data_IF_292586749294
#
_entry.id   IF_292586749294
#
_cell.length_a   1.000
_cell.length_b   1.000
_cell.length_c   1.000
_cell.angle_alpha   90.00
_cell.angle_beta   90.00
_cell.angle_gamma   90.00
#
_symmetry.space_group_name_H-M   'P 1'
#
loop_
_entity.id
_entity.type
_entity.pdbx_description
1 polymer ?
#
# COMPACT_ATOMS: atom_id res chain seq x y z
N UNK A 1 30.71 11.13 19.42
CA UNK A 1 30.27 9.80 18.28
C UNK A 1 28.97 10.08 17.32
N UNK A 2 29.00 11.24 16.60
CA UNK A 2 28.06 11.64 15.27
C UNK A 2 26.54 11.05 16.00
N UNK A 3 25.85 12.79 15.90
CA UNK A 3 24.57 13.10 16.23
C UNK A 3 23.68 13.30 15.00
N UNK A 4 22.87 12.12 14.31
CA UNK A 4 22.69 12.41 12.98
C UNK A 4 21.47 13.48 12.89
N UNK A 5 22.04 14.87 13.04
CA UNK A 5 20.86 15.71 12.98
C UNK A 5 19.76 15.54 11.63
N UNK A 6 18.77 15.12 11.48
CA UNK A 6 17.73 15.28 10.20
C UNK A 6 17.58 16.50 9.93
N UNK A 7 17.82 17.15 8.91
CA UNK A 7 17.70 18.60 8.43
C UNK A 7 16.63 18.35 7.14
N UNK A 8 15.42 18.59 7.57
CA UNK A 8 14.21 18.57 6.88
C UNK A 8 14.55 20.04 5.85
N UNK A 9 14.37 19.48 4.05
CA UNK A 9 14.20 20.86 3.63
C UNK A 9 12.92 21.57 4.05
N UNK A 10 13.37 22.83 4.17
CA UNK A 10 12.67 24.14 4.42
C UNK A 10 11.74 24.19 3.38
N UNK A 11 10.46 24.35 3.31
CA UNK A 11 10.08 25.41 1.99
C UNK A 11 10.22 26.56 2.37
N UNK A 12 10.11 27.33 1.10
CA UNK A 12 10.24 28.78 1.14
C UNK A 12 9.57 29.54 0.83
N UNK A 13 8.61 30.11 2.25
CA UNK A 13 7.97 31.07 1.66
C UNK A 13 8.50 32.31 1.63
N UNK A 14 8.18 32.90 0.16
CA UNK A 14 8.49 33.89 -0.07
C UNK A 14 7.54 35.17 0.42
N UNK A 15 8.41 36.79 0.64
CA UNK A 15 8.01 37.46 0.71
C UNK A 15 7.02 38.53 1.70
N UNK A 16 7.34 38.48 2.85
CA UNK A 16 6.38 39.01 3.76
C UNK A 16 5.69 40.60 2.83
N UNK A 17 5.16 40.86 3.13
CA UNK A 17 4.05 42.35 2.85
C UNK A 17 3.19 42.21 4.31
N UNK A 18 3.37 43.22 4.87
CA UNK A 18 2.17 43.83 6.34
C UNK A 18 0.71 44.03 6.00
N UNK A 19 -0.12 43.40 6.76
CA UNK A 19 -1.02 44.20 7.54
C UNK A 19 -2.22 43.61 8.05
N UNK A 20 -2.47 43.46 9.31
CA UNK A 20 -4.18 43.29 9.94
C UNK A 20 -4.04 42.08 10.85
N UNK A 21 -3.96 41.54 11.66
CA UNK A 21 -4.13 41.30 12.69
C UNK A 21 -5.59 41.09 13.08
N UNK A 22 -6.40 39.78 13.26
CA UNK A 22 -7.49 39.39 13.39
C UNK A 22 -7.89 38.40 12.74
N UNK A 23 -7.38 37.10 12.89
CA UNK A 23 -7.40 35.40 13.12
C UNK A 23 -6.35 35.01 13.34
N UNK A 24 -6.04 34.40 14.32
CA UNK A 24 -4.92 33.61 14.97
C UNK A 24 -5.19 32.81 15.77
N UNK A 25 -5.72 31.79 15.33
CA UNK A 25 -5.58 30.45 16.36
C UNK A 25 -6.46 29.38 15.99
N UNK A 26 -7.21 29.26 14.95
CA UNK A 26 -7.68 28.18 14.22
C UNK A 26 -7.03 27.30 13.53
N UNK A 27 -5.68 27.03 13.51
CA UNK A 27 -4.48 25.77 13.04
C UNK A 27 -4.66 25.09 13.74
N UNK A 28 -5.44 24.05 13.90
CA UNK A 28 -5.90 22.73 14.72
C UNK A 28 -4.19 21.90 14.45
N UNK A 29 -3.48 22.17 15.61
CA UNK A 29 -2.37 20.89 15.48
C UNK A 29 -3.37 19.45 15.09
N UNK A 30 -2.95 19.22 13.75
CA UNK A 30 -3.59 17.93 13.19
C UNK A 30 -2.73 17.40 14.27
N UNK A 31 -3.15 16.29 15.44
CA UNK A 31 -2.50 14.98 16.05
C UNK A 31 -2.51 14.30 15.02
N UNK A 32 -1.18 13.89 14.67
CA UNK A 32 -0.87 12.74 14.12
C UNK A 32 -1.58 11.23 14.67
N UNK A 33 -1.36 11.26 15.99
CA UNK A 33 -2.57 10.11 16.63
C UNK A 33 -3.83 9.96 16.64
N UNK A 34 -4.43 11.54 16.57
CA UNK A 34 -5.73 11.23 16.43
C UNK A 34 -6.15 11.02 14.95
N UNK A 35 -5.62 11.63 13.58
CA UNK A 35 -5.64 11.18 12.59
C UNK A 35 -5.62 9.71 12.19
N UNK A 36 -4.77 9.19 13.05
CA UNK A 36 -4.32 7.42 13.33
C UNK A 36 -5.54 6.83 13.50
N UNK A 37 -6.07 7.42 14.90
CA UNK A 37 -7.15 7.03 15.40
C UNK A 37 -8.63 6.91 14.97
N UNK A 38 -8.88 7.74 14.05
CA UNK A 38 -9.83 8.24 13.09
C UNK A 38 -10.00 7.27 11.59
N UNK A 39 -8.10 7.10 11.35
CA UNK A 39 -8.39 5.69 9.98
C UNK A 39 -8.58 4.58 10.50
N UNK A 40 -8.54 4.43 11.68
CA UNK A 40 -9.06 2.98 12.68
C UNK A 40 -10.49 3.09 12.71
N UNK A 41 -11.02 3.84 12.52
CA UNK A 41 -12.70 4.27 12.86
C UNK A 41 -13.50 4.74 11.37
N UNK A 42 -12.80 4.19 10.05
CA UNK A 42 -13.67 4.33 8.87
C UNK A 42 -14.27 3.18 8.41
N UNK A 43 -14.98 3.24 8.25
CA UNK A 43 -16.38 2.49 7.13
C UNK A 43 -15.19 1.21 6.50
N UNK A 44 -14.57 1.91 6.14
CA UNK A 44 -13.61 0.75 5.12
C UNK A 44 -12.73 -0.09 5.68
N UNK A 45 -11.82 0.15 7.24
CA UNK A 45 -11.12 -0.03 8.02
C UNK A 45 -12.49 -1.48 8.82
N UNK A 46 -13.44 -1.15 9.06
CA UNK A 46 -14.41 -1.75 9.60
C UNK A 46 -15.03 -2.77 8.87
N UNK A 47 -14.84 -2.53 7.53
CA UNK A 47 -15.60 -3.33 6.30
C UNK A 47 -14.24 -4.42 5.96
N UNK A 48 -13.35 -4.35 5.94
CA UNK A 48 -12.23 -4.74 5.30
C UNK A 48 -12.01 -5.70 6.89
N UNK A 49 -12.12 -5.46 8.15
CA UNK A 49 -11.63 -6.11 9.11
C UNK A 49 -12.57 -7.17 9.72
N UNK A 50 -14.52 -7.10 9.12
CA UNK A 50 -15.47 -7.85 9.40
C UNK A 50 -14.97 -8.67 7.99
N UNK A 51 -14.86 -8.58 7.30
CA UNK A 51 -14.34 -9.63 5.92
C UNK A 51 -13.37 -10.64 6.39
N UNK A 52 -11.95 -10.28 7.09
CA UNK A 52 -11.05 -11.27 7.76
C UNK A 52 -11.42 -12.05 8.71
N UNK A 53 -12.42 -11.40 9.49
CA UNK A 53 -12.83 -12.03 10.72
C UNK A 53 -13.96 -12.85 10.25
N UNK A 54 -14.87 -12.59 9.39
CA UNK A 54 -15.91 -13.77 8.74
C UNK A 54 -15.20 -14.85 8.00
N UNK A 55 -14.52 -14.70 7.31
CA UNK A 55 -13.46 -15.45 6.67
C UNK A 55 -12.60 -16.33 7.65
N UNK A 56 -12.24 -16.31 8.78
CA UNK A 56 -11.45 -16.89 9.75
C UNK A 56 -12.59 -17.80 10.89
N UNK A 57 -14.01 -17.04 10.68
CA UNK A 57 -14.96 -17.53 11.61
C UNK A 57 -15.80 -18.85 10.63
N UNK A 58 -15.54 -18.52 8.99
CA UNK A 58 -16.55 -20.07 8.02
C UNK A 58 -15.47 -21.06 8.71
N UNK A 59 -14.19 -20.55 8.71
CA UNK A 59 -13.04 -21.97 8.51
C UNK A 59 -13.15 -22.70 9.82
N UNK A 60 -13.00 -22.26 10.78
CA UNK A 60 -13.49 -22.53 12.14
C UNK A 60 -14.79 -23.84 12.09
N UNK A 61 -15.94 -23.34 11.55
CA UNK A 61 -16.95 -24.17 11.73
C UNK A 61 -16.94 -25.33 10.73
N UNK A 62 -16.02 -25.02 9.61
CA UNK A 62 -15.76 -26.06 8.98
C UNK A 62 -15.02 -27.31 9.21
N UNK A 63 -14.10 -27.53 9.59
CA UNK A 63 -13.10 -27.75 10.83
C UNK A 63 -14.05 -28.84 11.98
N UNK A 64 -14.70 -27.90 12.26
CA UNK A 64 -15.26 -28.89 13.18
C UNK A 64 -16.47 -29.94 12.89
N UNK A 65 -16.84 -29.85 11.61
CA UNK A 65 -17.99 -30.66 10.47
C UNK A 65 -17.02 -31.33 10.26
N UNK A 66 -15.62 -31.57 9.92
CA UNK A 66 -15.17 -32.62 9.39
C UNK A 66 -14.47 -33.69 9.97
N UNK A 67 -14.58 -33.61 11.45
CA UNK A 67 -14.36 -34.32 12.16
C UNK A 67 -14.55 -36.11 12.21
N UNK A 68 -15.62 -36.61 11.43
CA UNK A 68 -15.51 -38.00 11.35
C UNK A 68 -15.25 -38.71 10.66
N UNK A 69 -14.87 -38.56 9.63
CA UNK A 69 -14.56 -38.98 8.29
C UNK A 69 -12.92 -38.90 7.77
N UNK A 70 -12.29 -40.13 8.12
CA UNK A 70 -10.62 -40.70 7.44
C UNK A 70 -9.70 -39.36 8.10
N UNK A 71 -9.45 -40.25 8.99
CA UNK A 71 -7.67 -40.74 9.46
C UNK A 71 -7.32 -41.44 8.39
N UNK A 72 -5.80 -41.38 8.20
CA UNK A 72 -5.16 -42.17 7.17
C UNK A 72 -4.91 -41.47 5.91
N UNK A 73 -5.26 -40.91 5.20
CA UNK A 73 -4.35 -40.80 3.97
C UNK A 73 -3.55 -38.93 3.99
N UNK A 74 -2.08 -38.82 3.32
CA UNK A 74 -1.84 -37.71 3.01
C UNK A 74 -1.51 -36.69 3.65
N UNK A 75 -0.45 -36.41 4.66
CA UNK A 75 -0.14 -35.40 5.17
C UNK A 75 1.05 -34.55 4.46
N UNK A 76 0.60 -33.69 3.28
CA UNK A 76 1.22 -32.70 2.34
C UNK A 76 0.26 -32.23 2.04
N UNK A 77 -1.23 -32.19 2.04
CA UNK A 77 -1.83 -30.62 1.81
C UNK A 77 -2.76 -29.71 3.13
N UNK A 78 -1.64 -29.43 3.92
CA UNK A 78 -1.91 -28.96 5.58
C UNK A 78 -1.51 -27.32 5.19
N UNK A 79 -1.06 -27.16 4.36
CA UNK A 79 -0.70 -25.42 4.61
C UNK A 79 -2.43 -24.50 4.60
N UNK A 80 -2.46 -23.92 5.40
CA UNK A 80 -3.60 -23.25 4.98
C UNK A 80 -3.15 -21.48 4.50
N UNK A 81 -4.67 -22.02 3.45
CA UNK A 81 -4.36 -20.93 2.15
C UNK A 81 -5.39 -19.51 2.77
N UNK A 82 -4.38 -18.60 3.32
CA UNK A 82 -4.41 -17.34 3.41
C UNK A 82 -4.32 -16.58 2.30
N UNK A 83 -4.24 -17.29 1.28
CA UNK A 83 -3.81 -17.22 -0.20
C UNK A 83 -5.65 -16.57 -0.83
N UNK A 84 -6.75 -17.33 -0.21
CA UNK A 84 -8.59 -16.84 -0.45
C UNK A 84 -8.53 -15.59 0.09
N UNK A 85 -8.08 -15.15 1.27
CA UNK A 85 -8.72 -13.65 1.96
C UNK A 85 -7.77 -12.75 0.95
N UNK A 86 -6.55 -13.01 0.33
CA UNK A 86 -6.48 -11.47 -0.78
C UNK A 86 -7.09 -11.11 -1.47
N UNK A 87 -7.88 -12.80 -2.06
CA UNK A 87 -8.66 -12.95 -3.24
C UNK A 87 -10.01 -11.38 -3.25
N UNK A 88 -10.18 -11.89 -1.56
CA UNK A 88 -11.70 -11.20 -1.16
C UNK A 88 -11.96 -9.99 -0.59
N UNK A 89 -10.25 -9.55 -0.32
CA UNK A 89 -9.69 -8.50 0.22
C UNK A 89 -9.43 -7.09 -0.67
N UNK A 90 -9.46 -7.81 -1.85
CA UNK A 90 -8.65 -6.78 -2.86
C UNK A 90 -10.11 -6.24 -3.50
N UNK A 91 -10.14 -4.88 -4.22
CA UNK A 91 -10.70 -3.95 -4.04
C UNK A 91 -10.36 -3.31 -5.98
N UNK A 92 -10.84 -3.17 -6.69
CA UNK A 92 -11.54 -3.92 -7.27
C UNK A 92 -10.78 -5.66 -7.27
N UNK A 93 -11.97 -6.97 -7.39
CA UNK A 93 -11.54 -8.56 -7.06
C UNK A 93 -10.98 -8.51 -8.64
N UNK A 94 -10.09 -9.51 -8.71
CA UNK A 94 -9.24 -9.77 -9.85
C UNK A 94 -10.16 -9.84 -11.16
N UNK A 95 -11.24 -10.71 -11.09
CA UNK A 95 -11.63 -11.08 -11.92
C UNK A 95 -12.48 -10.14 -12.79
N UNK A 96 -13.06 -8.67 -12.18
CA UNK A 96 -13.62 -7.72 -12.35
C UNK A 96 -11.86 -6.68 -13.14
N UNK A 97 -10.57 -6.96 -12.58
CA UNK A 97 -9.82 -6.42 -12.70
C UNK A 97 -9.21 -7.14 -14.49
N UNK A 98 -9.14 -8.69 -14.72
CA UNK A 98 -9.00 -9.34 -15.37
C UNK A 98 -9.86 -8.58 -16.62
N UNK A 99 -11.24 -8.71 -16.54
CA UNK A 99 -11.81 -7.97 -17.31
C UNK A 99 -11.49 -6.63 -18.16
N UNK A 100 -11.39 -5.72 -17.14
CA UNK A 100 -10.95 -4.33 -17.32
C UNK A 100 -9.70 -4.53 -18.05
N UNK A 101 -8.24 -5.56 -17.81
CA UNK A 101 -7.25 -5.55 -18.72
C UNK A 101 -7.49 -6.26 -19.78
N UNK A 102 -8.28 -7.11 -20.07
CA UNK A 102 -8.96 -7.37 -21.57
C UNK A 102 -9.65 -6.80 -22.55
N UNK A 103 -10.41 -5.82 -21.81
CA UNK A 103 -11.10 -4.66 -22.90
C UNK A 103 -10.09 -3.36 -22.94
N UNK A 104 -9.39 -2.97 -22.75
CA UNK A 104 -8.06 -2.16 -21.99
C UNK A 104 -6.50 -2.50 -22.76
N UNK A 105 -6.57 -1.53 -24.07
CA UNK A 105 -5.20 -1.80 -24.24
C UNK A 105 -3.74 -1.08 -23.25
N UNK A 106 -3.92 -2.36 -22.15
CA UNK A 106 -3.15 -1.34 -20.98
C UNK A 106 -1.73 -1.49 -21.15
N UNK A 107 -0.91 -0.70 -20.56
CA UNK A 107 0.60 -0.62 -21.18
C UNK A 107 1.36 -1.51 -19.98
N UNK A 108 1.92 -2.10 -20.16
CA UNK A 108 2.48 -3.54 -19.02
C UNK A 108 3.17 -2.84 -17.96
N UNK A 109 3.58 -1.64 -17.25
CA UNK A 109 3.70 -0.85 -16.28
C UNK A 109 2.88 -0.92 -15.23
N UNK A 110 1.40 -0.96 -15.98
CA UNK A 110 -0.07 -0.84 -14.95
C UNK A 110 -0.59 -2.47 -14.76
N UNK A 111 -0.03 -3.25 -15.56
CA UNK A 111 -0.54 -4.52 -15.42
C UNK A 111 0.54 -4.98 -14.33
N UNK A 112 1.65 -4.65 -14.35
CA UNK A 112 3.05 -4.96 -13.14
C UNK A 112 2.79 -4.69 -12.00
N UNK A 113 1.89 -3.39 -11.91
CA UNK A 113 1.50 -2.64 -10.95
C UNK A 113 0.21 -3.64 -10.15
N UNK A 114 -0.40 -3.94 -10.91
CA UNK A 114 -1.91 -4.90 -10.29
C UNK A 114 -1.23 -6.38 -9.69
N UNK A 115 -0.38 -6.75 -10.56
CA UNK A 115 0.38 -8.35 -9.66
C UNK A 115 1.09 -7.64 -8.65
N UNK A 116 1.67 -6.91 -8.48
CA UNK A 116 2.81 -6.13 -7.42
C UNK A 116 1.54 -6.10 -6.15
N UNK A 117 0.80 -5.46 -6.33
CA UNK A 117 -0.40 -5.12 -5.33
C UNK A 117 -1.32 -6.04 -5.18
N UNK A 118 -1.16 -7.25 -5.76
CA UNK A 118 -1.89 -8.53 -5.28
C UNK A 118 -0.80 -9.41 -4.64
N UNK A 119 0.41 -9.08 -5.41
CA UNK A 119 1.37 -9.73 -4.16
C UNK A 119 1.55 -9.15 -2.73
N UNK A 120 1.50 -7.70 -2.41
CA UNK A 120 1.62 -7.05 -1.31
C UNK A 120 0.77 -7.78 -0.87
N UNK A 121 -0.94 -7.79 -1.04
CA UNK A 121 -2.17 -9.07 -0.62
C UNK A 121 -1.78 -9.55 0.01
N UNK A 122 -1.37 -10.62 -0.70
CA UNK A 122 -0.64 -11.91 -0.37
C UNK A 122 -0.28 -11.33 1.23
N UNK A 123 0.96 -10.93 1.08
CA UNK A 123 1.61 -11.14 2.33
C UNK A 123 0.82 -10.33 3.39
N UNK A 124 0.28 -9.63 3.19
CA UNK A 124 -0.80 -9.05 4.36
C UNK A 124 -1.48 -10.10 5.26
N UNK A 125 -1.88 -11.07 4.16
CA UNK A 125 -2.99 -12.10 4.15
C UNK A 125 -2.31 -12.94 5.43
N UNK A 126 -0.89 -13.30 4.63
CA UNK A 126 0.03 -14.41 5.48
C UNK A 126 0.95 -14.04 7.09
N UNK A 127 0.85 -12.33 7.09
CA UNK A 127 1.42 -11.53 8.10
C UNK A 127 -0.28 -11.92 9.29
N UNK A 128 -1.37 -11.50 8.98
CA UNK A 128 -2.61 -11.66 9.58
C UNK A 128 -2.55 -13.28 10.07
N UNK A 129 -2.25 -14.20 9.19
CA UNK A 129 -2.08 -15.44 9.60
C UNK A 129 -1.04 -15.84 10.81
N UNK A 130 0.34 -15.30 10.67
CA UNK A 130 1.30 -15.66 11.91
C UNK A 130 0.53 -14.60 12.96
N UNK A 131 -0.10 -13.99 12.75
CA UNK A 131 -0.50 -13.12 14.08
C UNK A 131 -1.38 -13.75 14.53
N UNK A 132 -2.44 -14.62 14.24
CA UNK A 132 -3.57 -15.01 14.64
C UNK A 132 -2.60 -16.53 15.45
N UNK A 133 -1.46 -17.57 14.93
CA UNK A 133 -0.76 -18.41 15.35
C UNK A 133 -0.09 -17.58 16.44
N UNK A 134 0.46 -16.49 16.66
CA UNK A 134 0.82 -16.00 17.36
C UNK A 134 0.28 -15.73 18.99
N UNK A 135 -1.05 -15.67 18.66
CA UNK A 135 -1.85 -15.45 19.68
C UNK A 135 -2.26 -16.58 20.33
N UNK A 136 -2.61 -17.53 19.24
CA UNK A 136 -3.19 -18.61 19.83
C UNK A 136 -1.91 -19.69 20.80
N UNK A 137 -0.83 -19.65 19.82
CA UNK A 137 0.89 -20.25 21.03
C UNK A 137 0.45 -19.19 22.24
N UNK A 138 0.38 -17.80 22.22
CA UNK A 138 0.54 -17.06 23.39
C UNK A 138 -0.40 -17.52 24.68
N UNK A 139 -1.32 -17.95 24.05
CA UNK A 139 -2.22 -18.61 25.57
C UNK A 139 -1.85 -19.78 26.20
N UNK A 140 -0.58 -20.25 26.15
CA UNK A 140 -0.06 -21.15 26.90
C UNK A 140 0.58 -20.43 28.12
N UNK A 141 0.89 -19.44 27.78
CA UNK A 141 1.46 -18.00 28.27
C UNK A 141 0.88 -17.53 29.45
N UNK A 142 -0.05 -16.87 28.91
CA UNK A 142 -1.76 -17.06 29.61
C UNK A 142 -2.05 -17.68 30.37
N UNK A 143 -2.00 -19.32 30.59
CA UNK A 143 -2.20 -20.69 30.64
C UNK A 143 -1.33 -20.19 32.48
N UNK A 144 0.03 -20.09 32.12
CA UNK A 144 0.87 -19.78 32.60
C UNK A 144 0.75 -18.69 33.51
N UNK A 145 0.19 -17.67 32.98
CA UNK A 145 0.39 -16.69 34.36
C UNK A 145 -1.04 -16.87 35.40
N UNK A 146 -2.20 -17.76 34.75
CA UNK A 146 -3.30 -17.72 35.00
C UNK A 146 -2.88 -18.93 36.46
N UNK A 147 -2.20 -20.22 35.99
CA UNK A 147 -2.01 -21.24 37.17
C UNK A 147 -0.78 -20.31 38.22
N UNK A 148 0.08 -19.43 37.94
CA UNK A 148 0.69 -18.80 39.01
C UNK A 148 -0.06 -17.84 39.53
N UNK A 149 -0.91 -17.10 40.02
CA UNK A 149 -1.86 -16.38 39.80
C UNK A 149 -2.87 -17.43 41.07
N UNK A 150 -3.10 -18.28 40.90
CA UNK A 150 -4.26 -19.25 41.65
C UNK A 150 -2.91 -20.30 42.82
N UNK A 151 -1.66 -20.14 42.31
CA UNK A 151 -0.96 -20.28 43.69
C UNK A 151 -0.21 -19.38 44.62
N UNK A 152 -0.98 -18.47 44.74
CA UNK A 152 -0.95 -17.48 45.28
C UNK A 152 -2.04 -16.88 46.36
N UNK A 153 -3.19 -17.80 46.07
CA UNK A 153 -4.47 -17.57 47.03
C UNK A 153 -4.92 -19.14 47.17
N UNK A 154 -4.40 -18.89 48.95
CA UNK A 154 -4.80 -20.58 49.78
C UNK A 154 -6.06 -20.56 49.63
N UNK A 155 -6.79 -21.18 48.83
CA UNK A 155 -8.05 -21.79 48.95
C UNK A 155 -8.00 -23.50 49.41
N UNK A 156 -8.68 -23.70 50.59
CA UNK A 156 -8.71 -24.88 50.45
C UNK A 156 -9.37 -25.98 49.19
N UNK A 157 -8.99 -26.87 49.18
CA UNK A 157 -9.11 -28.04 47.83
C UNK A 157 -8.45 -27.63 46.72
N UNK A 158 -7.36 -27.59 46.52
CA UNK A 158 -6.27 -27.01 45.70
C UNK A 158 -5.55 -27.81 45.16
N UNK A 159 -4.37 -28.62 44.10
CA UNK A 159 -3.12 -29.25 44.07
C UNK A 159 -2.65 -28.72 44.80
N UNK A 160 -1.53 -29.76 45.45
CA UNK A 160 -0.36 -29.99 45.86
C UNK A 160 0.28 -28.50 45.08
N UNK A 161 1.38 -28.10 45.86
CA UNK A 161 2.01 -27.14 44.81
C UNK A 161 3.02 -27.54 44.32
N UNK A 162 3.32 -28.47 44.46
CA UNK A 162 4.60 -29.43 43.46
C UNK A 162 3.50 -30.29 42.32
N UNK A 163 2.38 -30.17 41.91
CA UNK A 163 1.80 -30.35 40.74
C UNK A 163 1.84 -29.48 39.82
N UNK A 164 1.19 -28.12 40.68
CA UNK A 164 1.02 -27.05 40.16
C UNK A 164 2.49 -26.32 39.41
N UNK A 165 3.77 -26.44 39.82
CA UNK A 165 4.71 -26.39 39.57
C UNK A 165 5.02 -27.01 38.19
N UNK A 166 4.92 -28.93 38.07
CA UNK A 166 5.05 -29.56 37.30
C UNK A 166 3.97 -29.34 35.99
N UNK A 167 2.85 -28.58 36.31
CA UNK A 167 2.22 -28.22 35.10
C UNK A 167 2.81 -27.07 34.33
N UNK A 168 3.38 -25.82 35.30
CA UNK A 168 3.44 -25.01 34.67
C UNK A 168 4.75 -24.89 33.68
N UNK A 169 5.69 -26.04 34.37
CA UNK A 169 6.72 -26.09 33.78
C UNK A 169 6.40 -27.14 32.24
N UNK A 170 5.31 -27.95 32.38
CA UNK A 170 4.95 -28.56 31.05
C UNK A 170 4.22 -27.91 30.21
N UNK A 171 3.76 -26.60 30.70
CA UNK A 171 3.20 -25.73 30.12
C UNK A 171 4.69 -24.82 28.95
N UNK A 172 5.69 -24.39 29.72
CA UNK A 172 6.71 -23.72 28.86
C UNK A 172 7.55 -24.31 28.40
N UNK A 173 7.92 -26.03 28.56
CA UNK A 173 8.17 -26.56 27.54
C UNK A 173 7.92 -26.94 26.63
N UNK A 174 5.91 -26.86 26.39
CA UNK A 174 5.32 -26.74 25.32
C UNK A 174 5.52 -25.83 24.42
N UNK A 175 5.19 -24.48 25.27
CA UNK A 175 5.67 -23.38 24.58
C UNK A 175 6.91 -23.17 24.19
N UNK A 176 7.82 -22.94 24.66
CA UNK A 176 9.40 -23.33 24.13
C UNK A 176 9.53 -24.14 23.12
N UNK A 177 8.86 -25.23 22.59
CA UNK A 177 8.87 -25.77 21.67
C UNK A 177 8.35 -25.58 20.31
N UNK A 178 7.43 -24.49 20.39
CA UNK A 178 6.29 -23.81 19.25
C UNK A 178 7.40 -23.62 18.28
N UNK A 179 7.05 -23.61 16.90
CA UNK A 179 7.47 -22.61 15.84
C UNK A 179 7.51 -21.06 16.23
N UNK A 180 8.33 -20.16 15.55
CA UNK A 180 8.19 -18.48 15.99
C UNK A 180 7.26 -18.05 14.69
N UNK A 181 5.77 -18.39 14.78
CA UNK A 181 5.23 -18.16 13.19
C UNK A 181 5.62 -17.10 12.47
N UNK A 182 6.61 -16.44 13.08
CA UNK A 182 6.94 -14.50 12.35
C UNK A 182 8.58 -15.19 11.28
N UNK A 183 8.73 -16.02 12.06
CA UNK A 183 9.60 -16.84 11.67
C UNK A 183 9.76 -17.06 9.62
N UNK A 184 8.63 -17.45 9.26
CA UNK A 184 8.72 -17.37 7.84
C UNK A 184 8.56 -16.18 7.40
N UNK A 185 8.39 -14.98 7.93
CA UNK A 185 8.67 -13.98 7.47
C UNK A 185 9.79 -12.90 7.61
N UNK A 186 10.56 -13.87 7.38
CA UNK A 186 12.11 -13.50 7.93
C UNK A 186 12.42 -12.23 7.14
N UNK A 187 13.17 -11.33 7.49
CA UNK A 187 14.08 -10.12 6.76
C UNK A 187 14.68 -10.78 5.42
N UNK A 188 14.71 -11.65 4.88
CA UNK A 188 14.95 -11.98 3.36
C UNK A 188 13.47 -11.91 2.72
N UNK A 189 12.43 -12.54 3.00
CA UNK A 189 11.10 -11.88 2.43
C UNK A 189 11.00 -10.31 2.24
N UNK A 190 11.55 -9.79 3.17
CA UNK A 190 11.10 -8.18 3.51
C UNK A 190 12.26 -7.29 2.58
N UNK A 191 13.61 -8.04 2.52
CA UNK A 191 14.43 -7.12 2.18
C UNK A 191 14.16 -7.62 0.13
N UNK A 192 13.56 -8.82 -0.37
CA UNK A 192 13.57 -9.05 -1.90
C UNK A 192 12.19 -8.01 -2.26
N UNK A 193 11.03 -7.98 -1.34
CA UNK A 193 9.79 -7.31 -1.33
C UNK A 193 10.33 -5.66 -1.79
N UNK A 194 11.29 -4.97 -0.58
CA UNK A 194 11.32 -3.50 -0.51
C UNK A 194 12.22 -3.58 -1.57
N UNK A 195 13.18 -4.30 -2.74
CA UNK A 195 13.72 -4.25 -3.52
C UNK A 195 13.29 -3.93 -4.65
N UNK A 196 12.55 -4.99 -4.59
CA UNK A 196 11.03 -5.57 -6.15
C UNK A 196 10.21 -3.86 -6.13
N UNK A 197 9.89 -3.58 -5.04
CA UNK A 197 8.79 -2.51 -4.99
C UNK A 197 10.01 -1.07 -5.48
N UNK A 198 10.80 -0.55 -4.60
CA UNK A 198 12.06 -0.08 -4.98
C UNK A 198 12.24 0.45 -6.50
N UNK A 199 12.56 -1.30 -7.06
CA UNK A 199 12.76 -0.90 -8.42
C UNK A 199 11.22 -0.38 -9.47
N UNK A 200 10.09 -1.17 -8.99
CA UNK A 200 8.78 -1.14 -9.68
C UNK A 200 8.98 0.78 -9.77
N UNK A 201 9.13 1.37 -8.64
CA UNK A 201 9.23 3.08 -8.04
C UNK A 201 9.81 3.64 -8.82
N UNK A 202 10.83 3.39 -9.29
CA UNK A 202 11.96 3.49 -9.97
C UNK A 202 11.53 3.49 -11.58
N UNK A 203 10.91 2.27 -12.26
CA UNK A 203 10.71 2.36 -13.36
C UNK A 203 9.45 2.96 -13.71
N UNK A 204 8.47 3.60 -13.02
CA UNK A 204 7.12 4.04 -13.19
C UNK A 204 7.77 5.67 -13.02
N UNK A 205 8.49 6.22 -11.97
CA UNK A 205 8.70 7.34 -11.80
C UNK A 205 9.67 7.40 -12.80
N UNK A 206 10.48 7.11 -13.70
CA UNK A 206 11.29 7.07 -15.25
C UNK A 206 10.21 7.30 -15.79
N UNK A 207 9.09 6.35 -16.15
CA UNK A 207 8.70 6.59 -17.51
C UNK A 207 7.38 7.78 -17.37
N UNK A 208 7.09 8.37 -16.12
CA UNK A 208 6.25 9.25 -15.49
C UNK A 208 7.08 10.76 -15.95
N UNK A 209 8.07 10.64 -15.82
CA UNK A 209 9.26 11.76 -16.21
C UNK A 209 9.55 11.94 -17.83
N UNK A 210 9.22 10.85 -18.17
CA UNK A 210 9.85 10.45 -19.99
C UNK A 210 8.06 11.24 -20.42
N UNK A 211 7.36 10.90 -20.15
CA UNK A 211 6.03 11.53 -20.43
C UNK A 211 6.05 12.77 -20.19
N UNK A 212 6.15 13.25 -19.11
CA UNK A 212 6.00 14.32 -18.39
C UNK A 212 7.12 15.54 -19.77
N UNK A 213 8.16 15.02 -19.87
CA UNK A 213 8.93 16.00 -20.58
C UNK A 213 8.56 15.93 -22.42
N UNK A 214 8.08 15.04 -22.64
CA UNK A 214 7.26 15.02 -24.23
C UNK A 214 5.68 15.95 -24.07
N UNK A 215 4.94 15.35 -22.97
CA UNK A 215 3.91 16.63 -22.81
C UNK A 215 4.16 17.94 -22.65
N UNK A 216 5.31 18.55 -22.31
CA UNK A 216 6.16 19.81 -22.02
C UNK A 216 6.48 20.18 -23.48
N UNK A 217 7.29 19.08 -24.27
CA UNK A 217 7.55 20.15 -25.82
C UNK A 217 6.60 19.83 -26.68
N UNK A 218 5.74 19.35 -26.80
CA UNK A 218 4.47 19.39 -27.48
C UNK A 218 3.80 20.75 -27.27
N UNK A 219 3.76 21.03 -26.43
CA UNK A 219 2.96 22.39 -25.91
C UNK A 219 4.02 23.52 -25.94
N UNK A 220 5.25 23.39 -26.23
CA UNK A 220 6.24 24.49 -26.58
C UNK A 220 6.39 24.65 -28.13
N UNK A 221 6.09 23.36 -28.42
CA UNK A 221 6.03 23.22 -30.03
C UNK A 221 4.57 24.20 -30.90
N UNK A 222 3.28 24.03 -29.93
CA UNK A 222 2.52 24.60 -30.06
C UNK A 222 2.76 25.75 -29.56
N UNK A 223 3.12 26.25 -28.74
CA UNK A 223 3.24 27.86 -28.62
C UNK A 223 4.23 28.57 -29.65
N UNK A 224 5.14 27.50 -30.07
CA UNK A 224 6.00 28.49 -30.77
C UNK A 224 5.17 28.09 -32.67
N UNK A 225 4.79 27.07 -32.71
CA UNK A 225 3.95 26.98 -34.28
C UNK A 225 3.09 28.39 -34.22
N UNK A 226 1.73 28.38 -33.17
CA UNK A 226 1.09 29.80 -32.80
C UNK A 226 1.57 30.94 -33.63
N UNK A 227 2.87 31.17 -32.81
CA UNK A 227 3.71 32.84 -32.90
C UNK A 227 3.89 32.66 -34.71
N UNK A 228 4.58 31.54 -35.11
CA UNK A 228 4.86 31.79 -36.66
C UNK A 228 3.67 31.84 -37.03
N UNK A 229 2.45 31.58 -36.91
CA UNK A 229 1.15 31.43 -37.67
C UNK A 229 0.91 32.86 -37.91
N UNK A 230 0.79 33.41 -36.38
CA UNK A 230 0.64 35.15 -36.65
C UNK A 230 1.43 35.77 -37.52
N UNK A 231 2.64 35.17 -37.42
CA UNK A 231 3.87 36.34 -38.03
C UNK A 231 3.65 36.05 -39.81
N UNK A 232 3.63 34.90 -40.32
CA UNK A 232 3.20 34.24 -41.61
C UNK A 232 1.82 35.12 -41.92
N UNK A 233 0.69 35.12 -41.34
CA UNK A 233 -0.47 35.93 -41.98
C UNK A 233 -0.23 37.42 -41.69
N UNK A 234 0.18 37.93 -40.81
CA UNK A 234 0.66 39.18 -41.05
C UNK A 234 1.02 39.83 -41.81
N UNK A 235 2.69 38.91 -42.23
CA UNK A 235 3.52 38.88 -43.37
C UNK A 235 2.96 39.17 -44.66
N UNK A 236 1.77 38.10 -44.75
CA UNK A 236 0.92 38.28 -45.98
C UNK A 236 0.27 39.40 -46.32
N UNK A 237 -0.65 39.75 -45.33
CA UNK A 237 -1.59 40.85 -45.25
C UNK A 237 -1.01 42.07 -45.32
N UNK A 238 0.43 42.24 -45.13
CA UNK A 238 1.09 43.26 -45.47
C UNK A 238 1.30 43.35 -47.07
N UNK A 239 2.11 42.28 -47.43
CA UNK A 239 2.04 41.90 -48.67
C UNK A 239 1.17 42.28 -49.93
N UNK A 240 0.20 41.36 -49.63
CA UNK A 240 -1.17 42.04 -50.26
C UNK A 240 -1.81 43.22 -50.58
N UNK A 241 -1.59 44.21 -49.54
CA UNK A 241 -1.98 45.66 -49.23
C UNK A 241 -1.19 45.96 -50.21
N UNK A 242 0.28 46.07 -49.96
CA UNK A 242 1.59 46.84 -51.26
C UNK A 242 1.40 46.13 -52.31
N UNK A 243 0.86 44.94 -52.90
CA UNK A 243 0.44 44.35 -54.11
C UNK A 243 -1.02 45.30 -54.42
N UNK A 244 -1.79 45.50 -53.75
CA UNK A 244 -3.52 46.00 -54.34
C UNK A 244 -2.92 47.42 -54.43
N UNK A 245 -1.70 48.12 -53.72
CA UNK A 245 -1.75 49.40 -54.39
C UNK A 245 -0.94 49.71 -55.65
N UNK A 246 0.41 48.70 -55.89
CA UNK A 246 0.53 48.28 -57.01
C UNK A 246 0.18 48.15 -58.27
N UNK A 247 -1.16 46.94 -58.46
CA UNK A 247 -1.64 46.27 -59.31
C UNK A 247 -3.12 47.34 -60.16
N UNK A 248 -2.82 48.08 -60.65
CA UNK A 248 -3.53 49.35 -61.83
C UNK A 248 -4.42 47.95 -62.73
N UNK A 249 -4.22 46.79 -62.90
CA UNK A 249 -4.95 45.76 -63.92
C UNK A 249 -4.83 44.29 -63.31
N UNK A 250 -6.10 43.59 -62.91
CA UNK A 250 -6.08 42.23 -63.52
C UNK A 250 -6.36 41.12 -62.48
N UNK A 251 -7.58 40.96 -62.23
CA UNK A 251 -8.49 39.56 -61.72
C UNK A 251 -7.41 38.36 -61.49
N UNK A 252 -6.40 38.09 -61.18
CA UNK A 252 -5.65 36.84 -60.55
C UNK A 252 -5.45 35.98 -59.10
N UNK A 253 -6.68 36.47 -58.32
CA UNK A 253 -6.65 35.90 -56.81
C UNK A 253 -6.99 34.27 -56.18
N UNK A 254 -7.28 33.47 -57.37
CA UNK A 254 -8.17 33.03 -57.40
C UNK A 254 -7.41 31.64 -56.90
N UNK A 255 -6.90 31.02 -57.41
CA UNK A 255 -5.49 30.41 -56.91
C UNK A 255 -4.78 30.13 -55.81
N UNK A 256 -4.64 31.36 -55.25
CA UNK A 256 -3.59 31.63 -53.68
C UNK A 256 -4.78 31.41 -52.64
N UNK A 257 -6.01 32.14 -52.98
CA UNK A 257 -6.71 31.67 -51.59
C UNK A 257 -7.72 30.00 -51.41
N UNK A 258 -7.71 29.27 -52.56
CA UNK A 258 -7.80 27.59 -52.45
C UNK A 258 -6.18 26.51 -52.06
N UNK A 259 -4.86 27.29 -52.25
CA UNK A 259 -3.83 26.75 -51.83
C UNK A 259 -4.06 27.07 -49.91
N UNK A 260 -4.01 28.41 -49.54
CA UNK A 260 -4.37 28.69 -48.09
C UNK A 260 -5.04 27.82 -47.31
N UNK A 261 -6.64 28.12 -47.93
CA UNK A 261 -7.57 26.81 -47.39
C UNK A 261 -7.29 25.41 -47.23
N UNK A 262 -6.86 24.79 -48.41
CA UNK A 262 -6.24 23.69 -48.26
C UNK A 262 -5.42 23.13 -47.14
N UNK A 263 -4.14 24.23 -47.43
CA UNK A 263 -3.45 24.21 -46.44
C UNK A 263 -3.93 24.59 -44.60
N UNK A 264 -4.64 25.37 -44.46
CA UNK A 264 -5.70 25.43 -43.47
C UNK A 264 -6.58 24.51 -42.95
N UNK A 265 -6.92 23.31 -43.68
CA UNK A 265 -7.00 21.90 -43.52
C UNK A 265 -6.56 21.13 -42.62
N UNK A 266 -5.23 20.96 -43.62
CA UNK A 266 -4.05 20.09 -43.18
C UNK A 266 -3.14 20.40 -41.89
N UNK A 267 -3.51 21.71 -41.80
CA UNK A 267 -3.03 22.54 -40.15
C UNK A 267 -4.46 22.27 -39.28
N UNK A 268 -5.14 22.18 -39.66
CA UNK A 268 -6.61 21.98 -38.24
C UNK A 268 -6.45 20.49 -38.08
N UNK A 269 -6.29 19.44 -38.96
CA UNK A 269 -6.19 18.02 -39.11
C UNK A 269 -4.75 17.88 -38.25
N UNK A 270 -4.00 18.45 -38.97
CA UNK A 270 -2.29 17.99 -37.38
C UNK A 270 -2.49 18.51 -36.45
N UNK A 271 -3.28 19.67 -36.09
CA UNK A 271 -3.33 20.33 -34.93
C UNK A 271 -4.32 19.45 -33.63
N UNK A 272 -5.09 18.65 -34.70
CA UNK A 272 -6.55 17.95 -33.42
C UNK A 272 -5.96 16.53 -33.17
N UNK A 273 -5.15 16.16 -34.24
CA UNK A 273 -4.29 15.07 -34.24
C UNK A 273 -3.09 15.12 -33.18
N UNK A 274 -2.63 16.53 -32.87
CA UNK A 274 -1.32 16.69 -32.07
C UNK A 274 -2.19 17.03 -30.17
N UNK A 275 -3.19 17.28 -30.32
CA UNK A 275 -4.39 17.94 -29.28
C UNK A 275 -4.57 16.28 -28.59
N UNK A 276 -4.94 15.27 -29.63
CA UNK A 276 -5.37 13.83 -29.42
C UNK A 276 -4.49 13.02 -28.80
N UNK A 277 -3.29 13.70 -29.31
CA UNK A 277 -1.57 12.41 -28.66
C UNK A 277 -1.35 13.14 -27.65
N UNK A 278 -1.30 14.61 -27.21
CA UNK A 278 -1.34 15.04 -26.11
C UNK A 278 -2.03 14.76 -24.86
N UNK A 279 -3.59 15.00 -25.07
CA UNK A 279 -4.73 14.27 -23.91
C UNK A 279 -4.43 12.92 -23.84
N UNK A 280 -4.14 11.58 -24.70
CA UNK A 280 -3.51 10.80 -24.27
C UNK A 280 -2.09 10.28 -23.62
N UNK A 281 -1.62 11.29 -23.75
CA UNK A 281 -0.27 11.27 -23.30
C UNK A 281 -0.46 11.69 -21.76
N UNK A 282 -1.45 12.88 -21.56
CA UNK A 282 -1.84 13.66 -20.14
C UNK A 282 -2.35 12.29 -19.68
N UNK A 283 -3.40 11.73 -20.16
CA UNK A 283 -4.01 10.36 -19.15
C UNK A 283 -3.00 9.50 -19.03
N UNK A 284 -1.98 9.20 -19.58
CA UNK A 284 -0.93 8.01 -19.03
C UNK A 284 -0.07 8.81 -18.30
N UNK A 285 0.17 9.58 -18.19
CA UNK A 285 0.77 10.26 -17.14
C UNK A 285 0.12 10.22 -15.85
N UNK A 286 -1.23 10.15 -16.00
CA UNK A 286 -1.91 10.62 -14.46
C UNK A 286 -2.13 8.80 -14.00
N UNK A 287 -2.27 7.83 -14.68
CA UNK A 287 -2.26 6.40 -14.20
C UNK A 287 -1.16 6.32 -13.92
N UNK A 288 0.36 6.87 -14.31
CA UNK A 288 1.59 6.16 -13.98
C UNK A 288 1.90 7.10 -12.86
N UNK A 289 1.43 8.25 -12.45
CA UNK A 289 1.33 8.75 -11.32
C UNK A 289 0.89 8.00 -10.44
N UNK A 290 -0.62 8.00 -10.26
CA UNK A 290 -1.33 7.22 -9.53
C UNK A 290 -0.74 5.81 -8.98
N UNK A 291 -0.27 5.03 -9.88
CA UNK A 291 0.71 3.91 -9.74
C UNK A 291 1.68 4.20 -9.06
N UNK A 292 2.58 5.25 -9.14
CA UNK A 292 3.78 4.84 -8.49
C UNK A 292 3.65 6.03 -7.62
N UNK A 293 2.50 6.46 -6.87
CA UNK A 293 2.10 7.09 -5.79
C UNK A 293 1.30 5.74 -4.71
N UNK A 294 1.11 5.42 -5.49
CA UNK A 294 0.56 3.26 -4.56
C UNK A 294 1.92 2.93 -4.20
N UNK A 295 2.44 2.56 -5.15
CA UNK A 295 3.90 1.84 -5.16
C UNK A 295 4.65 2.47 -3.81
N UNK A 296 5.30 3.99 -3.77
CA UNK A 296 5.70 4.52 -2.88
C UNK A 296 4.81 4.52 -1.60
N UNK A 297 3.62 4.91 -1.27
CA UNK A 297 3.12 4.73 0.22
C UNK A 297 3.21 3.11 0.36
N UNK A 298 2.90 1.69 -0.52
CA UNK A 298 3.07 0.62 -0.03
C UNK A 298 4.36 0.17 0.87
N UNK A 299 5.27 0.66 -0.06
CA UNK A 299 6.93 0.47 0.21
C UNK A 299 7.15 1.49 1.71
N UNK A 300 6.29 2.31 1.85
CA UNK A 300 6.53 2.73 3.48
C UNK A 300 5.76 1.90 4.17
N UNK A 301 4.77 1.05 4.07
CA UNK A 301 3.57 0.61 5.06
C UNK A 301 4.58 -0.81 5.44
N UNK A 302 5.02 -0.99 4.18
CA UNK A 302 5.84 -2.36 4.32
C UNK A 302 7.19 -2.22 4.99
N UNK A 303 8.03 -0.97 5.56
CA UNK A 303 9.08 -0.55 6.21
C UNK A 303 8.16 -0.38 7.37
N UNK A 304 7.14 -0.15 7.48
CA UNK A 304 6.78 -0.20 9.08
C UNK A 304 6.17 -1.58 9.21
N UNK A 305 5.44 -2.24 8.47
CA UNK A 305 5.31 -3.49 9.30
C UNK A 305 6.49 -4.46 9.75
N UNK A 306 7.21 -4.65 8.33
CA UNK A 306 8.71 -5.29 8.90
C UNK A 306 9.20 -5.45 10.07
N UNK A 307 9.46 -3.89 10.41
CA UNK A 307 9.78 -3.18 11.83
C UNK A 307 8.94 -3.97 13.08
N UNK A 308 8.23 -3.71 13.12
CA UNK A 308 6.90 -4.46 13.80
C UNK A 308 7.01 -5.99 14.16
N UNK A 309 7.09 -6.67 12.35
CA UNK A 309 6.98 -8.24 12.84
C UNK A 309 8.57 -8.78 13.10
N UNK A 310 9.61 -8.22 13.24
CA UNK A 310 10.87 -7.92 13.70
C UNK A 310 10.81 -7.95 14.87
N UNK A 311 10.30 -7.05 15.82
CA UNK A 311 10.49 -6.69 17.00
C UNK A 311 9.91 -7.96 17.86
N UNK A 312 8.52 -8.42 17.12
CA UNK A 312 7.88 -9.12 17.62
C UNK A 312 8.48 -11.11 17.27
N UNK A 313 9.27 -11.01 16.49
CA UNK A 313 9.66 -12.13 16.29
C UNK A 313 10.86 -12.11 17.12
N UNK A 314 11.28 -11.09 17.65
CA UNK A 314 12.93 -10.81 18.79
C UNK A 314 11.94 -11.22 19.88
N UNK A 315 10.91 -10.64 20.40
CA UNK A 315 10.31 -11.05 21.60
C UNK A 315 9.70 -12.42 21.78
N UNK A 316 9.08 -12.57 20.58
CA UNK A 316 8.80 -14.72 20.48
C UNK A 316 10.05 -15.75 20.84
N UNK A 317 11.10 -15.41 20.12
CA UNK A 317 12.43 -15.80 20.53
C UNK A 317 13.03 -15.80 22.18
N UNK A 318 12.89 -14.69 22.45
CA UNK A 318 13.30 -14.33 23.27
C UNK A 318 12.30 -15.08 24.66
N UNK A 319 11.09 -14.90 24.92
CA UNK A 319 10.36 -15.69 25.45
C UNK A 319 10.76 -17.26 25.16
N UNK A 320 10.70 -17.56 24.45
CA UNK A 320 11.22 -19.37 24.17
C UNK A 320 12.36 -19.81 24.70
N UNK A 321 13.28 -18.69 24.70
CA UNK A 321 14.57 -18.96 25.39
C UNK A 321 14.51 -18.70 26.77
N UNK A 322 14.26 -18.04 27.53
CA UNK A 322 13.73 -17.96 28.88
C UNK A 322 12.70 -19.45 29.32
N UNK A 323 12.04 -19.42 28.70
CA UNK A 323 10.79 -20.45 29.35
C UNK A 323 11.46 -21.83 28.94
N UNK A 324 12.72 -21.88 27.99
CA UNK A 324 13.50 -23.24 27.61
C UNK A 324 14.78 -23.40 29.07
N UNK A 325 15.02 -22.19 29.09
CA UNK A 325 15.88 -22.10 29.97
C UNK A 325 15.17 -22.42 31.52
N UNK A 326 14.32 -22.20 32.07
CA UNK A 326 13.31 -22.27 32.77
C UNK A 326 12.95 -23.56 33.27
N UNK A 327 12.55 -24.10 32.18
CA UNK A 327 12.59 -25.49 31.91
C UNK A 327 13.99 -26.86 32.14
N UNK A 328 15.21 -26.20 31.98
CA UNK A 328 16.73 -27.07 31.99
C UNK A 328 16.47 -26.34 33.73
N UNK A 329 16.54 -25.71 34.13
CA UNK A 329 17.32 -25.40 35.21
C UNK A 329 16.16 -25.93 36.65
N UNK A 330 14.86 -25.55 36.39
CA UNK A 330 13.94 -26.39 37.33
C UNK A 330 14.09 -25.64 39.28
N UNK A 331 14.79 -24.54 39.16
CA UNK A 331 14.91 -24.29 40.16
C UNK A 331 13.63 -23.10 40.77
N UNK A 332 13.44 -23.00 41.94
CA UNK A 332 12.11 -22.45 41.88
C UNK A 332 12.22 -20.98 42.32
N UNK A 333 13.73 -20.42 42.32
CA UNK A 333 13.67 -18.96 42.23
C UNK A 333 13.24 -18.66 41.05
N UNK A 334 14.39 -19.48 39.93
CA UNK A 334 14.27 -18.96 38.36
C UNK A 334 12.57 -18.89 37.79
N UNK A 335 11.60 -19.85 38.16
CA UNK A 335 10.67 -20.33 37.97
C UNK A 335 9.89 -19.00 38.04
N UNK A 336 9.95 -18.36 39.78
CA UNK A 336 9.27 -16.84 39.82
C UNK A 336 9.73 -15.95 38.71
N UNK A 337 10.99 -15.71 38.56
CA UNK A 337 11.49 -14.70 38.10
C UNK A 337 11.03 -14.39 36.58
N UNK A 338 10.98 -15.55 36.09
CA UNK A 338 10.46 -16.25 34.61
C UNK A 338 8.98 -15.71 34.83
N UNK A 339 8.04 -16.16 35.44
CA UNK A 339 7.28 -15.73 35.73
C UNK A 339 6.22 -14.08 36.15
N UNK A 340 7.36 -13.84 37.00
CA UNK A 340 7.23 -12.63 37.05
C UNK A 340 7.16 -11.42 35.30
N UNK A 341 8.24 -11.93 34.69
CA UNK A 341 8.93 -10.92 33.54
C UNK A 341 7.44 -11.75 32.61
N UNK A 342 6.93 -12.81 32.49
CA UNK A 342 5.88 -12.86 31.49
C UNK A 342 4.33 -12.17 32.10
N UNK A 343 4.36 -12.31 33.64
CA UNK A 343 3.15 -11.35 33.66
C UNK A 343 3.32 -9.65 33.60
N UNK A 344 4.55 -9.48 33.57
CA UNK A 344 4.72 -7.92 33.17
C UNK A 344 4.75 -7.47 31.85
N UNK A 345 4.67 -8.06 30.93
CA UNK A 345 5.36 -8.61 29.73
C UNK A 345 4.12 -8.63 28.53
N UNK A 346 2.90 -9.52 29.16
CA UNK A 346 1.93 -10.07 28.50
C UNK A 346 0.99 -9.17 27.89
N UNK A 347 0.89 -7.96 28.74
CA UNK A 347 -0.47 -7.19 27.96
C UNK A 347 0.99 -6.06 26.66
N UNK A 348 1.71 -5.66 26.92
CA UNK A 348 2.96 -5.02 26.07
C UNK A 348 2.99 -5.85 24.44
N UNK A 349 3.28 -7.21 24.82
CA UNK A 349 2.99 -8.29 24.14
C UNK A 349 2.10 -8.23 22.87
N UNK A 350 0.62 -8.41 23.82
CA UNK A 350 -0.06 -8.31 23.16
C UNK A 350 -0.95 -7.04 22.43
N UNK A 351 -0.86 -5.97 23.10
CA UNK A 351 -0.62 -4.50 22.28
C UNK A 351 0.03 -4.79 21.29
N UNK A 352 1.50 -4.95 20.97
CA UNK A 352 2.31 -5.05 19.86
C UNK A 352 1.70 -5.88 18.64
N UNK A 353 1.50 -6.87 19.47
CA UNK A 353 0.46 -7.87 18.41
C UNK A 353 -0.91 -7.17 17.26
N UNK A 354 -1.55 -6.50 18.39
CA UNK A 354 -2.52 -5.35 17.78
C UNK A 354 -1.90 -4.37 16.92
N UNK A 355 -0.98 -3.51 17.03
CA UNK A 355 -0.58 -2.62 16.83
C UNK A 355 0.39 -3.10 15.17
N UNK A 356 0.58 -4.60 14.74
CA UNK A 356 1.46 -5.01 13.93
C UNK A 356 -0.06 -5.43 12.84
N UNK A 357 -1.25 -5.89 13.57
CA UNK A 357 -2.57 -6.48 13.26
C UNK A 357 -3.38 -4.60 11.90
N UNK A 358 -3.39 -3.81 13.19
CA UNK A 358 -4.04 -2.86 12.57
C UNK A 358 -3.09 -2.19 11.39
N UNK A 359 -1.69 -1.86 11.46
CA UNK A 359 -1.06 -1.52 10.04
C UNK A 359 -1.15 -2.57 9.02
N UNK A 360 -1.55 -3.72 9.17
CA UNK A 360 -1.38 -4.61 8.02
C UNK A 360 -2.66 -4.58 7.66
N UNK A 361 -3.97 -4.45 8.20
CA UNK A 361 -5.13 -3.79 7.79
C UNK A 361 -5.07 -2.52 7.13
N UNK A 362 -4.68 -1.45 7.52
CA UNK A 362 -4.27 -0.30 6.67
C UNK A 362 -3.83 -0.34 5.52
N UNK A 363 -2.57 -1.37 5.42
CA UNK A 363 -1.75 -1.43 3.96
C UNK A 363 -2.71 -2.02 3.00
N UNK A 364 -3.70 -3.02 3.21
CA UNK A 364 -4.64 -3.73 2.74
C UNK A 364 -5.58 -2.21 2.12
N UNK A 365 -5.98 -1.33 3.28
CA UNK A 365 -6.89 -0.04 2.44
C UNK A 365 -5.89 0.51 1.95
N UNK A 366 -4.52 1.09 1.79
CA UNK A 366 -3.60 2.09 0.85
C UNK A 366 -3.86 1.17 -0.43
N UNK A 367 -3.41 -0.44 -0.37
CA UNK A 367 -3.50 -1.03 -1.88
C UNK A 367 -5.01 -1.08 -2.34
N UNK A 368 -5.59 -1.16 -1.61
CA UNK A 368 -7.24 -0.78 -2.29
C UNK A 368 -7.38 0.69 -3.31
N UNK A 369 -7.21 1.47 -1.80
CA UNK A 369 -7.46 3.07 -2.28
C UNK A 369 -6.37 3.17 -3.95
N UNK A 370 -5.41 2.96 -3.84
CA UNK A 370 -4.72 3.00 -4.65
C UNK A 370 -4.88 2.11 -5.75
N UNK A 371 -5.15 1.03 -6.17
CA UNK A 371 -5.92 0.14 -6.98
C UNK A 371 -7.06 0.98 -7.63
N UNK A 372 -8.05 1.86 -6.89
CA UNK A 372 -9.29 2.24 -7.39
C UNK A 372 -8.74 3.50 -8.37
N UNK A 373 -7.28 4.53 -7.84
CA UNK A 373 -7.39 5.52 -8.38
C UNK A 373 -6.96 5.22 -9.67
N UNK A 374 -5.47 4.07 -9.43
CA UNK A 374 -5.36 4.00 -11.19
C UNK A 374 -6.84 3.38 -11.76
N UNK A 375 -7.29 2.85 -11.76
CA UNK A 375 -8.61 2.42 -12.40
C UNK A 375 -9.56 3.20 -13.10
N UNK A 376 -9.91 4.27 -12.03
CA UNK A 376 -10.51 5.66 -12.32
C UNK A 376 -9.72 6.42 -13.30
N UNK A 377 -8.28 6.40 -13.51
CA UNK A 377 -7.45 6.93 -14.52
C UNK A 377 -7.60 6.27 -15.65
N UNK A 378 -7.42 4.86 -14.97
CA UNK A 378 -7.91 4.09 -16.69
C UNK A 378 -9.28 4.23 -17.27
N UNK A 379 -10.46 4.41 -16.61
CA UNK A 379 -11.71 4.68 -16.87
C UNK A 379 -11.82 6.26 -17.48
N UNK A 380 -11.23 7.35 -17.24
CA UNK A 380 -11.48 8.25 -17.51
C UNK A 380 -10.77 8.76 -18.86
N UNK A 381 -9.94 7.25 -19.65
CA UNK A 381 -9.68 7.24 -20.63
C UNK A 381 -10.66 6.95 -21.82
N UNK A 382 -11.64 6.14 -21.55
CA UNK A 382 -12.53 5.34 -21.77
C UNK A 382 -13.94 6.75 -22.27
N UNK A 383 -14.23 7.55 -21.52
CA UNK A 383 -14.92 8.02 -21.34
C UNK A 383 -14.81 9.54 -22.56
N UNK A 384 -13.90 9.51 -22.95
CA UNK A 384 -13.32 10.71 -23.54
C UNK A 384 -13.67 10.89 -25.29
N UNK A 385 -14.77 11.17 -25.52
CA UNK A 385 -16.04 11.03 -26.91
C UNK A 385 -14.49 11.38 -28.20
N UNK A 386 -14.43 10.23 -29.02
CA UNK A 386 -13.85 10.09 -30.23
C UNK A 386 -15.00 11.51 -30.75
N UNK A 387 -14.13 12.88 -30.87
CA UNK A 387 -14.32 13.43 -31.75
C UNK A 387 -15.00 12.91 -33.01
N UNK A 388 -15.88 12.94 -33.57
CA UNK A 388 -15.60 12.68 -35.31
C UNK A 388 -16.18 13.98 -35.72
#
# INVERSE_FOLDING_TARGET
MFGFKVKYPSLRTGGSSKENVSNVNVISKLNVKDEYMEALRTKSYTDIWSKVQGQLRRRSTSLTTTNNIDRIATSISRLPSYTYISDCLLEPQQEVLLDIIQKSNLHHLLIDYFEASLEACRICGSILQCIDQARANYCKIQRVIKLSKKATSDLPGGFSNDDKVRIILGELASFAKLDNPLSSTNKLKFGVIHDRYGSMLKLLTMKRKKIARRVKVISLCKKAWGVSVVMLCSGLAIATIILAIHSLVGFVAVPGLMCVQLGYLKRKLRSAKNGLKRNKLNQFHDQLDAAAKGVYTLNMDFDTISRLVMRLHDEIEHGKAIAQWCVKVQKKQMLKEVLKEFQTQENCFLEKLGELEEHVYLCVLTINRARRLVIKEINCMKASPSAH
#
